data_IF_116105535310
#
_entry.id   IF_116105535310
#
_cell.length_a   1.000
_cell.length_b   1.000
_cell.length_c   1.000
_cell.angle_alpha   90.00
_cell.angle_beta   90.00
_cell.angle_gamma   90.00
#
_symmetry.space_group_name_H-M   'P 1'
#
loop_
_entity.id
_entity.type
_entity.pdbx_description
1 polymer ?
#
# COMPACT_ATOMS: atom_id res chain seq x y z
N UNK A 1 -23.64 26.00 -57.41
CA UNK A 1 -24.39 26.60 -56.09
C UNK A 1 -25.01 25.78 -55.21
N UNK A 2 -24.75 25.16 -54.09
CA UNK A 2 -24.01 25.20 -53.41
C UNK A 2 -23.91 23.44 -52.69
N UNK A 3 -22.30 22.94 -52.83
CA UNK A 3 -22.13 22.54 -51.77
C UNK A 3 -22.45 22.80 -50.33
N UNK A 4 -23.31 22.29 -49.27
CA UNK A 4 -23.22 22.14 -48.11
C UNK A 4 -22.96 21.13 -47.68
N UNK A 5 -22.38 19.89 -47.21
CA UNK A 5 -21.48 19.77 -46.40
C UNK A 5 -22.17 19.55 -44.79
N UNK A 6 -21.82 18.05 -44.57
CA UNK A 6 -21.54 17.97 -42.84
C UNK A 6 -22.26 18.03 -41.72
N UNK A 7 -23.00 17.35 -41.10
CA UNK A 7 -23.31 17.17 -40.14
C UNK A 7 -23.34 15.35 -39.83
N UNK A 8 -22.24 14.59 -39.53
CA UNK A 8 -21.50 14.83 -38.22
C UNK A 8 -22.21 14.94 -36.68
N UNK A 9 -23.35 13.89 -37.01
CA UNK A 9 -23.27 13.44 -35.49
C UNK A 9 -22.17 12.83 -35.07
N UNK A 10 -20.90 12.62 -34.45
CA UNK A 10 -20.49 12.79 -33.31
C UNK A 10 -21.46 12.63 -32.18
N UNK A 11 -20.94 11.30 -32.40
CA UNK A 11 -21.17 10.45 -30.91
C UNK A 11 -19.90 9.18 -30.84
N UNK A 12 -18.94 10.32 -30.94
CA UNK A 12 -17.41 9.20 -30.05
C UNK A 12 -18.14 7.92 -28.73
N UNK A 13 -18.45 6.75 -29.63
CA UNK A 13 -17.82 6.21 -28.33
C UNK A 13 -16.45 6.44 -27.98
N UNK A 14 -15.88 6.93 -26.78
CA UNK A 14 -15.05 6.97 -26.49
C UNK A 14 -15.68 5.84 -25.41
N UNK A 15 -14.51 4.42 -25.85
CA UNK A 15 -14.23 3.46 -25.17
C UNK A 15 -13.46 4.56 -24.10
N UNK A 16 -14.19 4.80 -23.12
CA UNK A 16 -13.29 4.59 -21.84
C UNK A 16 -12.21 3.52 -22.01
N UNK A 17 -11.12 3.74 -22.30
CA UNK A 17 -9.82 2.90 -22.09
C UNK A 17 -9.77 3.49 -20.47
N UNK A 18 -10.29 2.77 -19.38
CA UNK A 18 -9.54 2.39 -18.07
C UNK A 18 -7.95 2.63 -18.66
N UNK A 19 -7.62 4.09 -18.48
CA UNK A 19 -6.39 4.48 -18.40
C UNK A 19 -6.21 4.33 -16.85
N UNK A 20 -5.61 2.65 -16.69
CA UNK A 20 -4.96 2.36 -15.33
C UNK A 20 -4.30 3.71 -15.46
N UNK A 21 -4.22 4.86 -15.23
CA UNK A 21 -3.60 6.00 -14.43
C UNK A 21 -4.08 4.77 -12.68
N UNK A 22 -2.94 3.52 -12.61
CA UNK A 22 -2.50 3.44 -11.33
C UNK A 22 -1.81 4.12 -10.80
N UNK A 23 -2.45 4.85 -10.17
CA UNK A 23 -1.86 5.96 -9.32
C UNK A 23 -0.42 5.24 -8.95
N UNK A 24 0.51 6.54 -8.72
CA UNK A 24 1.91 5.75 -8.54
C UNK A 24 1.91 5.88 -6.88
N UNK A 25 0.40 5.91 -6.07
CA UNK A 25 0.41 6.09 -4.71
C UNK A 25 -0.26 4.81 -4.12
N UNK A 26 -0.26 3.79 -4.80
CA UNK A 26 -1.02 2.31 -4.29
C UNK A 26 0.17 1.14 -4.64
N UNK A 27 1.72 1.10 -4.08
CA UNK A 27 2.22 0.40 -4.39
C UNK A 27 2.56 -0.58 -2.62
N UNK A 28 2.99 -1.79 -2.71
CA UNK A 28 3.21 -2.15 -1.84
C UNK A 28 4.58 -1.24 -0.61
N UNK A 29 5.60 -1.04 -1.32
CA UNK A 29 6.59 -0.07 -1.00
C UNK A 29 6.43 1.16 0.07
N UNK A 30 4.89 2.18 -0.98
CA UNK A 30 4.47 2.78 0.12
C UNK A 30 3.86 2.75 0.75
N UNK A 31 2.66 1.46 1.32
CA UNK A 31 2.36 1.28 2.18
C UNK A 31 2.64 0.84 3.43
N UNK A 32 3.77 -0.03 2.92
CA UNK A 32 4.72 -0.74 4.27
C UNK A 32 5.77 0.60 4.81
N UNK A 33 6.16 1.41 3.80
CA UNK A 33 6.82 2.91 4.36
C UNK A 33 6.09 3.67 5.25
N UNK A 34 4.89 3.55 5.34
CA UNK A 34 4.23 4.46 5.65
C UNK A 34 3.53 3.70 7.08
N UNK A 35 3.26 2.32 6.92
CA UNK A 35 3.30 1.51 8.42
C UNK A 35 4.73 1.27 9.20
N UNK A 36 5.70 1.50 8.96
CA UNK A 36 6.54 1.34 9.44
C UNK A 36 7.24 2.41 10.38
N UNK A 37 6.86 3.59 9.38
CA UNK A 37 7.01 4.71 9.51
C UNK A 37 5.96 5.09 11.21
N UNK A 38 4.53 5.19 10.98
CA UNK A 38 4.07 5.07 12.17
C UNK A 38 3.85 4.27 13.29
N UNK A 39 4.31 2.95 13.34
CA UNK A 39 5.03 2.14 13.98
C UNK A 39 6.16 2.69 14.76
N UNK A 40 7.46 3.12 13.85
CA UNK A 40 8.06 3.56 14.62
C UNK A 40 8.26 4.94 15.29
N UNK A 41 7.34 5.77 14.73
CA UNK A 41 7.05 6.72 15.66
C UNK A 41 5.47 6.38 17.37
N UNK A 42 5.43 5.00 17.25
CA UNK A 42 4.04 4.47 18.33
C UNK A 42 2.99 5.01 17.53
N UNK A 43 2.50 5.37 16.65
CA UNK A 43 1.31 5.59 16.09
C UNK A 43 0.49 4.58 15.72
N UNK A 44 -0.27 3.54 16.43
CA UNK A 44 -1.04 2.54 16.06
C UNK A 44 -2.33 3.29 15.70
N UNK A 45 -3.01 4.50 16.07
CA UNK A 45 -3.74 5.10 15.20
C UNK A 45 -3.72 5.00 13.79
N UNK A 46 -2.53 5.46 13.26
CA UNK A 46 -2.19 5.60 11.63
C UNK A 46 -1.83 4.41 11.08
N UNK A 47 -0.94 3.55 11.82
CA UNK A 47 -0.22 2.12 11.37
C UNK A 47 -1.63 1.53 11.10
N UNK A 48 -2.62 0.91 12.03
CA UNK A 48 -3.90 0.12 11.85
C UNK A 48 -4.50 0.03 10.39
N UNK A 49 -4.78 1.30 10.13
CA UNK A 49 -5.49 1.41 8.72
C UNK A 49 -4.62 0.83 7.75
N UNK A 50 -3.30 0.71 7.50
CA UNK A 50 -2.59 0.29 6.54
C UNK A 50 -2.20 -1.74 6.79
N UNK A 51 -3.42 -2.01 8.03
CA UNK A 51 -2.74 -3.20 8.01
C UNK A 51 -3.76 -4.46 7.41
N UNK A 52 -3.91 -5.33 7.17
CA UNK A 52 -5.08 -6.26 7.22
C UNK A 52 -6.06 -6.10 8.78
N UNK A 53 -7.19 -6.97 8.33
CA UNK A 53 -8.00 -7.26 9.42
C UNK A 53 -7.66 -7.70 10.66
N UNK A 54 -6.50 -9.09 10.37
CA UNK A 54 -5.32 -9.70 11.59
C UNK A 54 -4.47 -8.95 11.90
N UNK A 55 -3.30 -8.17 10.87
CA UNK A 55 -2.69 -8.20 11.97
C UNK A 55 -3.07 -6.45 12.72
N UNK A 56 -4.00 -5.70 12.18
CA UNK A 56 -4.64 -4.55 13.05
C UNK A 56 -5.16 -5.13 13.78
N UNK A 57 -5.79 -6.07 14.22
CA UNK A 57 -6.36 -7.05 15.92
C UNK A 57 -4.74 -7.42 15.90
N UNK A 58 -3.84 -7.56 15.61
CA UNK A 58 -2.59 -7.87 16.50
C UNK A 58 -2.26 -6.49 17.16
N UNK A 59 -2.22 -6.08 15.82
CA UNK A 59 -1.62 -4.36 16.76
C UNK A 59 -2.05 -3.83 17.71
N UNK A 60 -3.81 -3.88 18.27
CA UNK A 60 -5.05 -3.34 18.98
C UNK A 60 -3.88 -3.67 20.37
N UNK A 61 -3.96 -5.41 20.13
CA UNK A 61 -3.88 -6.06 21.36
C UNK A 61 -1.83 -5.91 21.62
N UNK A 62 -1.50 -5.79 21.26
CA UNK A 62 -0.34 -5.37 21.66
C UNK A 62 0.14 -3.45 21.90
N UNK A 63 -1.38 -2.71 21.50
CA UNK A 63 -1.02 -1.40 21.99
C UNK A 63 -1.94 -1.17 23.10
N UNK A 64 -3.07 -2.31 23.75
CA UNK A 64 -3.16 -2.45 25.10
C UNK A 64 -2.19 -3.09 25.77
N UNK A 65 -1.04 -4.00 25.69
CA UNK A 65 -0.11 -4.40 26.22
C UNK A 65 0.71 -3.53 26.62
N UNK A 66 1.10 -2.03 25.47
CA UNK A 66 2.01 -1.12 25.93
C UNK A 66 3.35 -1.97 25.30
N UNK A 67 3.62 -2.46 24.01
CA UNK A 67 4.44 -3.40 23.23
C UNK A 67 4.06 -2.62 21.69
N UNK A 68 5.13 -2.34 21.50
CA UNK A 68 5.61 -2.29 19.68
C UNK A 68 7.16 -2.62 19.38
N UNK A 69 7.01 -3.48 18.69
CA UNK A 69 7.65 -4.53 18.03
C UNK A 69 9.13 -2.97 17.53
N UNK A 70 8.52 -1.85 16.52
CA UNK A 70 9.38 -1.32 15.88
C UNK A 70 9.70 0.21 16.65
N UNK A 71 8.96 0.51 17.70
CA UNK A 71 8.87 2.05 18.19
C UNK A 71 10.48 2.35 18.73
N UNK A 72 10.53 3.85 18.12
CA UNK A 72 11.86 4.11 17.98
C UNK A 72 13.13 3.18 17.39
N UNK A 73 12.84 2.43 16.30
CA UNK A 73 13.74 2.14 15.62
C UNK A 73 13.69 2.92 14.05
N UNK A 74 14.92 3.16 13.65
CA UNK A 74 15.35 3.98 12.35
C UNK A 74 15.19 2.83 11.35
N UNK A 75 14.61 3.10 10.57
CA UNK A 75 14.49 2.36 9.25
C UNK A 75 14.11 2.91 8.06
N UNK A 76 15.24 1.73 7.37
CA UNK A 76 15.97 2.76 5.96
C UNK A 76 16.02 1.11 5.29
N UNK A 77 16.35 1.63 3.70
CA UNK A 77 16.38 0.60 2.56
C UNK A 77 15.16 -0.27 2.18
N UNK A 78 14.10 0.30 2.46
CA UNK A 78 12.82 -0.35 2.08
C UNK A 78 13.12 -0.94 0.89
N UNK A 79 12.74 -1.96 0.48
CA UNK A 79 12.73 -3.19 -1.01
C UNK A 79 11.70 -3.84 -0.91
N UNK A 80 10.60 -3.59 -2.27
CA UNK A 80 9.89 -4.80 -2.30
C UNK A 80 9.97 -5.54 -3.43
N UNK A 81 9.53 -6.67 -3.36
CA UNK A 81 9.92 -7.37 -4.56
C UNK A 81 8.41 -8.07 -4.47
N UNK A 82 7.84 -7.71 -5.83
CA UNK A 82 6.47 -8.58 -5.96
C UNK A 82 6.52 -10.27 -6.12
N UNK A 83 5.80 -10.96 -5.94
CA UNK A 83 5.89 -12.73 -5.57
C UNK A 83 4.41 -12.50 -6.61
N UNK A 84 3.55 -11.67 -6.80
CA UNK A 84 2.63 -11.77 -7.44
C UNK A 84 1.69 -10.84 -7.61
N UNK A 85 0.59 -10.42 -8.74
CA UNK A 85 -0.64 -9.54 -8.41
C UNK A 85 -0.40 -8.88 -7.49
N UNK A 86 -0.87 -9.45 -6.17
CA UNK A 86 -1.97 -9.57 -5.47
C UNK A 86 -0.82 -9.85 -3.65
N UNK A 87 0.32 -10.08 -3.85
CA UNK A 87 1.75 -9.94 -2.66
C UNK A 87 2.69 -9.54 -2.79
N UNK A 88 3.58 -9.38 -2.34
CA UNK A 88 4.99 -8.69 -2.27
C UNK A 88 5.37 -8.69 -0.81
N UNK A 89 6.83 -9.21 -0.88
CA UNK A 89 7.50 -9.65 0.33
C UNK A 89 8.66 -8.25 0.14
N UNK A 90 8.56 -7.14 1.44
CA UNK A 90 9.65 -5.89 1.23
C UNK A 90 10.23 -6.51 2.82
N UNK A 91 12.00 -6.06 2.21
CA UNK A 91 12.64 -6.07 3.00
C UNK A 91 13.29 -4.67 3.62
N UNK A 92 14.06 -4.45 4.38
CA UNK A 92 13.90 -2.98 5.28
C UNK A 92 15.12 -3.71 6.30
N UNK A 93 15.68 -2.34 6.83
CA UNK A 93 16.82 -2.30 8.04
C UNK A 93 15.92 -1.41 8.75
N UNK A 94 15.95 -2.38 10.14
CA UNK A 94 15.71 -1.34 11.71
C UNK A 94 16.66 -1.69 12.60
N UNK A 95 17.70 -0.66 12.82
CA UNK A 95 18.59 -0.10 13.57
C UNK A 95 19.58 -1.26 13.06
N UNK A 96 20.22 -1.00 11.94
CA UNK A 96 21.19 -1.64 11.40
C UNK A 96 20.86 -3.63 10.78
N UNK A 97 19.92 -3.82 11.58
CA UNK A 97 19.40 -5.37 11.25
C UNK A 97 18.26 -5.34 10.55
N UNK A 98 19.01 -6.41 9.57
CA UNK A 98 17.45 -6.28 8.08
C UNK A 98 16.58 -7.30 8.65
N UNK A 99 15.51 -6.80 8.38
CA UNK A 99 13.83 -7.61 8.49
C UNK A 99 13.12 -7.84 7.11
N UNK A 100 12.06 -8.65 7.28
CA UNK A 100 11.43 -8.34 6.32
C UNK A 100 9.82 -8.59 6.44
N UNK A 101 8.73 -7.79 6.06
CA UNK A 101 7.81 -8.27 6.13
C UNK A 101 6.56 -7.97 5.21
N UNK A 102 5.55 -8.24 4.69
CA UNK A 102 4.83 -8.93 3.84
C UNK A 102 3.75 -7.92 3.50
N UNK A 103 3.41 -7.30 1.78
CA UNK A 103 2.65 -6.55 2.09
C UNK A 103 1.18 -7.87 0.85
N UNK A 104 0.06 -7.42 0.86
CA UNK A 104 -0.99 -8.19 0.18
C UNK A 104 -2.14 -7.44 -0.13
N UNK A 105 -2.72 -7.15 -1.28
CA UNK A 105 -3.72 -7.26 -1.89
C UNK A 105 -5.10 -7.36 -1.91
N UNK A 106 -5.92 -6.26 -1.11
CA UNK A 106 -7.15 -7.08 -0.93
C UNK A 106 -8.08 -5.97 -1.42
N UNK A 107 -9.03 -6.29 -2.01
CA UNK A 107 -9.95 -5.36 -2.67
C UNK A 107 -9.82 -4.08 -3.46
N UNK A 108 -8.18 -4.45 -3.82
CA UNK A 108 -7.61 -3.32 -5.27
C UNK A 108 -6.53 -2.65 -3.81
N UNK A 109 -6.57 -2.52 -2.52
CA UNK A 109 -5.98 -1.87 -1.87
C UNK A 109 -4.19 -2.88 -1.34
N UNK A 110 -3.31 -2.14 -1.53
CA UNK A 110 -2.70 -2.47 -0.45
C UNK A 110 -2.45 -2.33 1.24
N UNK A 111 -2.49 -3.72 2.15
CA UNK A 111 -1.92 -3.71 3.51
C UNK A 111 -1.03 -4.35 3.31
N UNK A 112 -0.52 -4.41 4.72
CA UNK A 112 0.75 -5.05 5.57
C UNK A 112 0.02 -6.23 5.85
N UNK A 113 0.44 -7.36 6.09
CA UNK A 113 0.31 -8.71 6.23
C UNK A 113 1.55 -9.45 7.31
N UNK A 114 1.27 -9.20 8.72
CA UNK A 114 1.91 -9.89 9.69
C UNK A 114 1.49 -11.43 10.21
N UNK A 115 2.34 -12.41 9.99
CA UNK A 115 2.07 -13.43 10.66
C UNK A 115 2.18 -13.49 12.48
N UNK A 116 1.60 -14.18 12.98
CA UNK A 116 1.92 -14.54 14.26
C UNK A 116 3.01 -15.29 14.80
#
# INVERSE_FOLDING_TARGET
MKKLMLMLALGCFVAVNFSSCKSKTDSPEKVVEAFLKYMSEGDFEKAIPLATPETAEMLREWQKDGFNLYQGNVIENIECEMISGTEAECSFYADGSRAMIEAVKTDGKWLVHMEK
#
